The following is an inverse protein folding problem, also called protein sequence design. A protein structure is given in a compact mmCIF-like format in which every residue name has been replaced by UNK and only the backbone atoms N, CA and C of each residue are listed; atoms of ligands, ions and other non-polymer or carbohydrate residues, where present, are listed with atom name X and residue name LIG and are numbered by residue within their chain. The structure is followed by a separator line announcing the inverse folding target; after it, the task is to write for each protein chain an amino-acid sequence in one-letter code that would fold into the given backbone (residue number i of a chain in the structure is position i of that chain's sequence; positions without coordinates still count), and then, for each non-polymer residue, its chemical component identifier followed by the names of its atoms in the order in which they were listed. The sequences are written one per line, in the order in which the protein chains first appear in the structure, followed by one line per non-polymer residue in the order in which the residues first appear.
data_IF_485363183627
#
_entry.id   IF_485363183627
#
_cell.length_a   1.000
_cell.length_b   1.000
_cell.length_c   1.000
_cell.angle_alpha   90.00
_cell.angle_beta   90.00
_cell.angle_gamma   90.00
#
_symmetry.space_group_name_H-M   'P 1'
#
loop_
_entity.id
_entity.type
_entity.pdbx_description
1 polymer ?
#
# COMPACT_ATOMS: atom_id res chain seq x y z
N UNK A 1 -14.75 -2.86 23.38
CA UNK A 1 -14.46 -1.95 22.74
C UNK A 1 -15.31 -1.70 21.92
N UNK A 2 -16.55 -0.66 21.39
CA UNK A 2 -17.60 -0.52 20.17
C UNK A 2 -17.04 0.15 18.84
N UNK A 3 -16.68 -0.36 17.98
CA UNK A 3 -15.90 0.72 16.59
C UNK A 3 -17.12 1.21 15.96
N UNK A 4 -17.00 2.53 15.45
CA UNK A 4 -18.16 2.57 14.30
C UNK A 4 -17.38 2.42 13.13
N UNK A 5 -18.87 1.71 12.31
CA UNK A 5 -18.54 0.87 11.45
C UNK A 5 -19.35 1.35 10.21
N UNK A 6 -19.03 1.61 9.33
CA UNK A 6 -19.75 2.67 7.98
C UNK A 6 -18.95 1.82 6.86
N UNK A 7 -20.26 2.14 5.82
CA UNK A 7 -19.95 1.46 4.63
C UNK A 7 -19.72 3.89 3.59
N UNK A 8 -18.59 3.13 2.98
CA UNK A 8 -18.42 4.73 2.34
C UNK A 8 -17.86 3.98 1.07
N UNK A 9 -17.95 5.38 0.09
CA UNK A 9 -17.58 4.94 -1.43
C UNK A 9 -15.89 5.81 -1.69
N UNK A 10 -15.47 5.13 -1.82
CA UNK A 10 -13.58 5.64 -2.62
C UNK A 10 -13.86 6.07 -3.69
N UNK A 11 -13.62 7.21 -4.27
CA UNK A 11 -13.63 7.36 -5.21
C UNK A 11 -11.75 7.35 -5.81
N UNK A 12 -12.12 7.02 -6.91
CA UNK A 12 -10.83 6.63 -7.66
C UNK A 12 -10.03 7.63 -7.78
N UNK A 13 -8.34 7.21 -7.58
CA UNK A 13 -7.64 8.54 -7.31
C UNK A 13 -6.22 7.64 -8.37
N UNK A 14 -5.39 8.58 -8.96
CA UNK A 14 -4.10 8.45 -9.30
C UNK A 14 -3.50 7.84 -8.44
N UNK A 15 -2.14 7.14 -8.58
CA UNK A 15 -1.42 6.15 -7.48
C UNK A 15 -0.55 5.75 -8.44
N UNK A 16 0.79 6.36 -7.40
CA UNK A 16 2.08 5.30 -8.29
C UNK A 16 2.14 4.19 -7.04
N UNK A 17 2.48 2.62 -7.15
CA UNK A 17 2.49 1.69 -6.01
C UNK A 17 3.11 0.99 -7.19
N UNK A 18 4.06 -0.09 -6.18
CA UNK A 18 4.28 -1.31 -6.76
C UNK A 18 4.03 -2.25 -6.31
N UNK A 19 3.34 -3.35 -7.12
CA UNK A 19 2.43 -4.47 -6.88
C UNK A 19 3.41 -5.51 -6.67
N UNK A 20 3.35 -6.85 -5.52
CA UNK A 20 4.08 -7.79 -5.11
C UNK A 20 3.45 -8.89 -4.77
N UNK A 21 4.19 -9.82 -4.08
CA UNK A 21 3.34 -11.18 -3.84
C UNK A 21 4.55 -11.11 -2.74
N UNK A 22 4.52 -11.72 -1.09
CA UNK A 22 4.98 -11.50 -0.39
C UNK A 22 4.30 -12.90 0.83
N UNK A 23 5.56 -13.14 1.67
CA UNK A 23 4.65 -13.62 3.35
C UNK A 23 4.40 -12.74 4.05
N UNK A 24 3.14 -13.63 4.67
CA UNK A 24 2.92 -12.63 6.22
C UNK A 24 4.56 -12.19 7.28
N UNK A 25 5.14 -13.29 7.19
CA UNK A 25 6.32 -13.34 7.42
C UNK A 25 7.38 -12.19 7.66
N UNK A 26 7.27 -11.69 6.13
CA UNK A 26 8.14 -11.13 5.63
C UNK A 26 7.45 -9.48 5.22
N UNK A 27 5.83 -9.39 5.19
CA UNK A 27 5.34 -8.09 5.04
C UNK A 27 5.68 -6.68 5.99
N UNK A 28 6.28 -6.70 6.78
CA UNK A 28 6.52 -5.89 7.51
C UNK A 28 8.08 -5.64 7.47
N UNK A 29 8.68 -5.90 6.81
CA UNK A 29 9.87 -5.37 6.25
C UNK A 29 9.66 -4.92 5.00
N UNK A 30 8.85 -5.96 3.99
CA UNK A 30 8.98 -5.01 2.77
C UNK A 30 8.05 -3.61 2.41
N UNK A 31 7.26 -4.12 3.08
CA UNK A 31 6.19 -2.73 3.39
C UNK A 31 7.13 -0.95 3.77
N UNK A 32 7.97 -1.32 4.21
CA UNK A 32 8.93 -0.21 4.91
C UNK A 32 9.73 0.38 3.30
N UNK A 33 10.06 -0.94 2.51
CA UNK A 33 10.93 -0.68 1.45
C UNK A 33 10.31 0.07 0.50
N UNK A 34 8.82 -0.69 0.10
CA UNK A 34 7.85 0.01 -0.86
C UNK A 34 7.41 1.10 -0.70
N UNK A 35 7.29 1.79 0.35
CA UNK A 35 7.03 3.30 0.47
C UNK A 35 8.40 3.81 -0.04
N UNK A 36 9.16 3.67 0.32
CA UNK A 36 10.99 4.62 -0.04
C UNK A 36 10.98 4.56 -1.46
N UNK A 37 10.65 3.28 -1.99
CA UNK A 37 10.96 3.10 -3.22
C UNK A 37 10.10 3.89 -4.03
N UNK A 38 8.46 3.95 -3.70
CA UNK A 38 7.45 4.91 -4.41
C UNK A 38 8.27 6.59 -4.07
N UNK A 39 8.24 6.70 -3.08
CA UNK A 39 8.81 8.18 -3.08
C UNK A 39 9.99 8.50 -3.74
N UNK A 40 10.60 7.81 -4.07
CA UNK A 40 11.96 7.97 -4.30
C UNK A 40 11.68 8.23 -5.64
N UNK A 41 10.97 7.59 -6.43
CA UNK A 41 10.54 7.28 -8.04
C UNK A 41 9.49 8.55 -8.24
N UNK A 42 8.47 9.04 -7.24
CA UNK A 42 7.99 10.37 -6.98
C UNK A 42 8.96 11.03 -7.07
N UNK A 43 9.49 11.76 -5.95
CA UNK A 43 11.08 12.73 -5.69
C UNK A 43 11.80 12.77 -7.64
N UNK A 44 12.31 11.65 -7.74
CA UNK A 44 12.52 11.58 -9.44
C UNK A 44 12.12 12.64 -10.49
N UNK A 45 10.84 12.27 -10.36
CA UNK A 45 10.05 12.54 -11.17
C UNK A 45 9.34 14.19 -11.54
N UNK A 46 10.55 14.67 -9.80
CA UNK A 46 9.94 16.22 -9.36
C UNK A 46 8.53 16.44 -9.01
N UNK A 47 7.26 14.97 -8.46
CA UNK A 47 6.53 14.57 -7.84
C UNK A 47 6.74 14.62 -6.27
N UNK A 48 5.33 15.43 -5.86
CA UNK A 48 5.77 14.75 -4.39
C UNK A 48 3.97 14.20 -4.24
N UNK A 49 3.91 13.04 -3.04
CA UNK A 49 2.65 12.39 -2.62
C UNK A 49 1.41 13.64 -2.17
N UNK A 50 -0.02 13.67 -2.80
CA UNK A 50 -0.83 14.08 -2.72
C UNK A 50 -1.13 13.87 -1.39
N UNK A 51 -0.98 13.01 -0.38
CA UNK A 51 -1.97 12.66 0.30
C UNK A 51 -0.60 11.72 1.40
N UNK A 52 -1.29 10.40 2.89
CA UNK A 52 -0.91 9.59 3.25
C UNK A 52 -0.34 8.57 2.23
N UNK A 53 0.26 8.06 2.35
CA UNK A 53 0.36 6.40 2.52
C UNK A 53 -0.16 5.37 2.43
N UNK A 54 -1.08 4.40 1.78
CA UNK A 54 -1.92 3.48 1.99
C UNK A 54 -1.12 2.05 1.37
N UNK A 55 -1.73 1.12 1.83
CA UNK A 55 -1.42 -0.29 0.74
C UNK A 55 -2.44 -0.76 0.82
N UNK A 56 -2.69 -1.82 -0.05
CA UNK A 56 -3.92 -2.27 -0.81
C UNK A 56 -3.39 -4.15 -0.97
N UNK A 57 -4.05 -4.76 0.29
CA UNK A 57 -3.80 -6.21 -0.14
C UNK A 57 -4.87 -6.83 -0.75
N UNK A 58 -4.58 -7.72 -2.03
CA UNK A 58 -5.54 -8.09 -3.25
C UNK A 58 -5.60 -9.61 -2.74
N UNK A 59 -4.71 -10.38 -1.53
CA UNK A 59 -5.24 -11.49 -1.06
C UNK A 59 -4.83 -11.85 0.63
N UNK A 60 -5.59 -12.20 1.50
CA UNK A 60 -5.01 -12.53 2.38
C UNK A 60 -5.17 -13.98 3.05
N UNK A 61 -4.54 -14.11 3.99
CA UNK A 61 -4.62 -15.59 4.74
C UNK A 61 -4.13 -16.75 4.30
N UNK A 62 -3.63 -16.42 3.10
CA UNK A 62 -2.80 -17.41 2.28
C UNK A 62 -1.40 -17.77 2.93
N UNK A 63 -0.53 -18.46 2.61
CA UNK A 63 0.73 -18.73 2.59
C UNK A 63 1.80 -17.16 2.09
N UNK A 64 0.92 -16.62 0.83
CA UNK A 64 1.01 -15.81 -0.10
C UNK A 64 0.09 -14.89 0.25
N UNK A 65 0.29 -13.72 0.56
CA UNK A 65 0.04 -12.32 0.39
C UNK A 65 0.11 -11.23 -0.98
N UNK A 66 -1.06 -11.27 -2.03
CA UNK A 66 -0.79 -10.12 -2.56
C UNK A 66 -1.21 -8.81 -2.11
N UNK A 67 0.14 -8.13 -2.22
CA UNK A 67 -0.34 -6.29 -1.85
C UNK A 67 0.19 -5.51 -2.98
N UNK A 68 -0.15 -4.02 -3.04
CA UNK A 68 0.12 -3.07 -3.40
C UNK A 68 0.85 -1.87 -2.21
N UNK A 69 1.55 -0.89 -2.56
CA UNK A 69 1.95 0.04 -1.49
C UNK A 69 2.86 0.84 -2.21
#
# INVERSE_FOLDING_TARGET
MAYEIEIREAKAQPVLSIRITTTMAEMSSVLGALFGETFACAGSLGATPCGPPFARYHTWGGAEIELEA
#
